data_IF_355090649864
#
_entry.id   IF_355090649864
#
_cell.length_a   1.000
_cell.length_b   1.000
_cell.length_c   1.000
_cell.angle_alpha   90.00
_cell.angle_beta   90.00
_cell.angle_gamma   90.00
#
_symmetry.space_group_name_H-M   'P 1'
#
loop_
_entity.id
_entity.type
_entity.pdbx_description
1 polymer ?
#
# COMPACT_ATOMS: atom_id res chain seq x y z
N UNK A 1 -6.57 4.68 17.48
CA UNK A 1 -6.05 5.37 16.82
C UNK A 1 -4.43 4.61 16.28
N UNK A 2 -4.18 4.22 16.73
CA UNK A 2 -2.22 3.45 15.97
C UNK A 2 -2.73 2.77 14.58
N UNK A 3 -3.83 2.21 14.69
CA UNK A 3 -3.96 1.65 13.32
C UNK A 3 -4.57 2.54 11.84
N UNK A 4 -5.06 3.45 12.42
CA UNK A 4 -5.40 4.93 11.46
C UNK A 4 -3.93 5.56 11.18
N UNK A 5 -2.98 6.31 11.97
CA UNK A 5 -1.75 6.14 11.68
C UNK A 5 -0.96 5.04 10.70
N UNK A 6 -1.26 4.45 11.34
CA UNK A 6 -0.44 3.54 10.30
C UNK A 6 -0.79 3.47 8.36
N UNK A 7 -2.16 3.34 8.54
CA UNK A 7 -2.62 3.37 7.40
C UNK A 7 -3.06 4.73 6.76
N UNK A 8 -2.19 5.67 7.33
CA UNK A 8 -1.89 7.00 7.17
C UNK A 8 -0.51 7.12 5.71
N UNK A 9 0.98 6.04 6.32
CA UNK A 9 2.08 5.88 5.73
C UNK A 9 1.50 5.33 3.90
N UNK A 10 0.65 4.78 3.86
CA UNK A 10 0.22 4.17 2.26
C UNK A 10 -0.08 5.46 1.62
N UNK A 11 -1.15 6.11 2.34
CA UNK A 11 -1.92 7.38 1.77
C UNK A 11 -0.55 7.90 1.40
N UNK A 12 -0.32 8.89 2.32
CA UNK A 12 0.89 9.25 1.80
C UNK A 12 1.91 9.21 0.71
N UNK A 13 2.59 7.77 0.80
CA UNK A 13 2.80 7.20 -0.52
C UNK A 13 2.42 7.57 -1.86
N UNK A 14 0.56 6.91 -1.73
CA UNK A 14 0.14 6.79 -3.04
C UNK A 14 -0.27 8.61 -3.52
N UNK A 15 -0.08 9.18 -2.30
CA UNK A 15 0.37 11.13 -2.71
C UNK A 15 1.37 11.53 -3.09
N UNK A 16 2.65 11.01 -2.86
CA UNK A 16 3.28 11.62 -3.36
C UNK A 16 4.34 11.01 -4.88
N UNK A 17 3.36 9.90 -5.04
CA UNK A 17 3.67 9.44 -6.23
C UNK A 17 2.67 10.06 -7.61
N UNK A 18 1.60 10.21 -6.90
CA UNK A 18 1.10 11.21 -7.98
C UNK A 18 0.84 12.51 -7.79
N UNK A 19 1.68 13.05 -6.83
CA UNK A 19 2.55 14.64 -6.80
C UNK A 19 3.63 14.36 -8.11
N UNK A 20 4.31 13.98 -7.75
CA UNK A 20 5.52 13.68 -8.46
C UNK A 20 5.39 13.11 -9.43
N UNK A 21 4.51 12.22 -10.04
CA UNK A 21 3.98 12.33 -11.51
C UNK A 21 3.37 13.60 -12.39
N UNK A 22 2.72 14.30 -11.72
CA UNK A 22 2.12 15.59 -12.12
C UNK A 22 3.32 16.51 -12.17
N UNK A 23 3.99 16.52 -11.37
CA UNK A 23 4.95 17.28 -11.41
C UNK A 23 5.94 17.69 -12.59
N UNK A 24 5.99 15.72 -12.88
CA UNK A 24 7.03 15.32 -14.05
C UNK A 24 6.29 15.71 -15.35
N UNK A 25 4.65 15.55 -15.52
CA UNK A 25 4.38 15.82 -16.62
C UNK A 25 3.83 17.56 -16.57
N UNK A 26 4.34 17.89 -15.85
CA UNK A 26 4.28 19.81 -16.27
C UNK A 26 5.66 19.93 -16.36
N UNK A 27 6.69 19.28 -16.50
CA UNK A 27 8.06 19.74 -17.13
C UNK A 27 9.00 19.92 -15.63
N UNK A 28 8.03 19.93 -14.69
CA UNK A 28 9.08 20.46 -13.06
C UNK A 28 9.62 19.10 -12.42
N UNK A 29 9.72 18.39 -13.01
CA UNK A 29 10.21 17.40 -12.69
C UNK A 29 11.63 17.07 -11.40
N UNK A 30 11.58 17.08 -10.36
CA UNK A 30 13.17 17.29 -9.61
C UNK A 30 14.04 16.76 -10.17
N UNK A 31 14.86 17.77 -10.21
CA UNK A 31 16.28 17.31 -11.05
C UNK A 31 17.10 16.95 -9.87
N UNK A 32 16.99 16.45 -8.88
CA UNK A 32 18.01 16.21 -7.69
C UNK A 32 18.02 14.60 -8.03
N UNK A 33 19.40 13.85 -8.24
CA UNK A 33 18.98 12.29 -7.55
C UNK A 33 18.11 11.34 -6.61
N UNK A 34 18.41 11.98 -5.36
CA UNK A 34 17.99 11.18 -4.36
C UNK A 34 16.03 11.28 -4.50
N UNK A 35 15.83 12.62 -4.61
CA UNK A 35 14.27 12.54 -5.10
C UNK A 35 13.81 11.63 -5.63
N UNK A 36 14.48 11.28 -6.97
CA UNK A 36 13.94 10.42 -7.90
C UNK A 36 14.51 9.01 -7.98
N UNK A 37 15.47 8.69 -6.88
CA UNK A 37 15.39 7.28 -6.03
C UNK A 37 14.46 7.31 -5.15
N UNK A 38 14.17 7.86 -4.37
CA UNK A 38 13.07 7.61 -3.55
C UNK A 38 11.68 7.82 -4.10
N UNK A 39 11.18 8.81 -4.95
CA UNK A 39 10.25 8.62 -6.05
C UNK A 39 10.30 7.06 -6.45
N UNK A 40 11.08 6.26 -7.39
CA UNK A 40 10.84 5.02 -7.73
C UNK A 40 10.65 4.03 -6.65
N UNK A 41 11.45 4.30 -5.32
CA UNK A 41 11.79 3.28 -4.65
C UNK A 41 9.92 3.10 -3.98
N UNK A 42 9.14 4.35 -3.39
CA UNK A 42 8.06 4.22 -3.18
C UNK A 42 7.00 3.90 -4.19
N UNK A 43 7.25 4.04 -5.20
CA UNK A 43 6.77 3.40 -6.58
C UNK A 43 6.57 1.94 -6.58
N UNK A 44 7.75 1.76 -6.47
CA UNK A 44 7.65 -0.04 -6.71
C UNK A 44 6.96 -0.67 -5.56
N UNK A 45 7.66 -0.24 -4.01
CA UNK A 45 6.72 -0.44 -2.82
C UNK A 45 5.25 -0.72 -3.00
N UNK A 46 4.63 0.66 -3.37
CA UNK A 46 3.17 0.72 -3.54
C UNK A 46 2.57 -0.08 -4.35
N UNK A 47 3.27 -0.30 -5.33
CA UNK A 47 3.10 -1.03 -6.86
C UNK A 47 3.06 -2.48 -6.75
N UNK A 48 4.28 -3.11 -6.51
CA UNK A 48 4.57 -3.78 -7.07
C UNK A 48 5.16 -5.00 -5.49
N UNK A 49 4.68 -4.30 -4.70
CA UNK A 49 5.43 -4.91 -3.12
C UNK A 49 4.05 -5.29 -2.54
N UNK A 50 2.91 -4.11 -3.09
CA UNK A 50 2.02 -4.33 -2.34
C UNK A 50 1.20 -5.16 -3.15
N UNK A 51 1.28 -5.15 -4.97
CA UNK A 51 0.47 -6.62 -5.37
C UNK A 51 1.02 -7.77 -5.02
N UNK A 52 2.29 -7.76 -4.86
CA UNK A 52 2.94 -9.04 -4.35
C UNK A 52 2.16 -9.87 -3.24
N UNK A 53 1.51 -8.87 -1.84
CA UNK A 53 0.98 -9.13 -0.97
C UNK A 53 -0.68 -9.51 -0.96
N UNK A 54 -0.63 -9.60 -2.21
CA UNK A 54 -2.32 -9.79 -2.73
C UNK A 54 -3.06 -11.60 -2.18
N UNK A 55 -1.49 -11.95 -2.66
CA UNK A 55 -2.21 -13.96 -2.51
C UNK A 55 -1.71 -14.45 -1.07
N UNK A 56 -0.49 -13.16 -0.25
CA UNK A 56 -1.17 -13.88 1.15
C UNK A 56 -2.26 -13.38 1.83
N UNK A 57 -2.53 -12.05 1.60
CA UNK A 57 -3.67 -11.52 2.25
C UNK A 57 -5.30 -11.86 1.82
N UNK A 58 -5.00 -12.19 0.79
CA UNK A 58 -6.19 -13.59 0.15
C UNK A 58 -6.51 -14.93 1.36
N UNK A 59 -4.98 -15.91 1.69
CA UNK A 59 -5.34 -16.61 2.43
C UNK A 59 -5.77 -16.29 3.79
N UNK A 60 -5.10 -15.25 4.30
CA UNK A 60 -5.80 -14.85 5.66
C UNK A 60 -7.06 -14.22 5.58
N UNK A 61 -7.69 -14.07 4.89
CA UNK A 61 -8.56 -13.42 4.90
C UNK A 61 -10.00 -14.75 4.36
N UNK A 62 -9.47 -15.65 4.04
CA UNK A 62 -10.12 -17.04 3.63
C UNK A 62 -11.34 -17.04 4.97
N UNK A 63 -11.25 -17.37 6.25
CA UNK A 63 -12.55 -17.23 7.35
C UNK A 63 -13.08 -15.93 7.25
N UNK A 64 -12.95 -15.28 6.79
CA UNK A 64 -13.84 -13.74 7.59
C UNK A 64 -14.52 -13.48 6.68
N UNK A 65 -15.21 -14.62 5.68
CA UNK A 65 -16.62 -14.11 4.86
C UNK A 65 -16.48 -12.84 3.90
N UNK A 66 -15.30 -11.81 3.50
CA UNK A 66 -14.86 -10.96 3.01
C UNK A 66 -14.41 -11.23 1.62
N UNK A 67 -15.42 -10.61 0.47
CA UNK A 67 -14.94 -10.45 -0.84
C UNK A 67 -13.73 -10.84 -1.26
N UNK A 68 -13.18 -11.54 -2.07
CA UNK A 68 -11.93 -11.50 -2.32
C UNK A 68 -11.04 -10.10 -3.24
N UNK A 69 -12.03 -9.26 -3.66
CA UNK A 69 -11.50 -8.40 -4.73
C UNK A 69 -11.44 -7.18 -3.66
N UNK A 70 -12.50 -6.86 -2.63
CA UNK A 70 -12.38 -6.34 -1.74
C UNK A 70 -10.41 -6.21 -0.79
N UNK A 71 -10.31 -7.50 -0.37
CA UNK A 71 -9.06 -8.01 0.27
C UNK A 71 -8.20 -7.48 -0.58
N UNK A 72 -8.16 -7.71 -1.69
CA UNK A 72 -7.25 -7.31 -2.61
C UNK A 72 -6.68 -5.65 -2.89
N UNK A 73 -8.21 -5.05 -3.13
CA UNK A 73 -7.54 -3.50 -3.35
C UNK A 73 -7.44 -2.98 -2.28
N UNK A 74 -8.09 -3.33 -1.08
CA UNK A 74 -7.30 -2.73 0.51
C UNK A 74 -5.75 -3.14 0.32
N UNK A 75 -5.65 -4.27 -0.05
CA UNK A 75 -4.08 -4.79 0.60
C UNK A 75 -2.99 -3.81 -1.00
N UNK A 76 -3.96 -4.01 -2.03
CA UNK A 76 -3.34 -2.25 -3.11
C UNK A 76 -2.90 -1.48 -2.10
N UNK A 77 -3.91 -0.96 -1.55
CA UNK A 77 -4.03 0.33 -1.15
C UNK A 77 -2.84 0.85 0.13
N UNK A 78 -3.40 -0.60 0.86
CA UNK A 78 -2.53 -0.32 2.41
C UNK A 78 -1.56 -1.51 2.36
N UNK A 79 -1.04 -2.05 1.72
CA UNK A 79 -0.21 -3.34 1.69
C UNK A 79 -0.66 -4.03 3.26
N UNK A 80 0.74 -4.05 3.90
CA UNK A 80 0.64 -4.62 5.37
C UNK A 80 -0.44 -4.12 6.12
N UNK A 81 -0.60 -2.85 6.50
CA UNK A 81 -1.42 -1.78 7.37
C UNK A 81 -2.65 -2.69 7.35
N UNK A 82 -2.76 -2.87 6.06
CA UNK A 82 -4.11 -3.62 6.18
C UNK A 82 -4.77 -4.81 6.28
N UNK A 83 -4.06 -5.73 5.67
CA UNK A 83 -4.27 -7.16 5.75
C UNK A 83 -3.84 -7.88 7.30
N UNK A 84 -2.66 -7.73 7.98
CA UNK A 84 -2.17 -7.98 9.13
C UNK A 84 -3.36 -6.92 10.47
N UNK A 85 -3.81 -6.00 9.98
CA UNK A 85 -4.50 -5.47 11.00
C UNK A 85 -5.91 -5.96 10.72
N UNK A 86 -6.55 -6.11 9.77
CA UNK A 86 -7.56 -6.67 9.06
C UNK A 86 -8.75 -6.85 10.37
N UNK A 87 -9.76 -7.04 10.77
CA UNK A 87 -10.33 -7.51 12.15
C UNK A 87 -10.49 -9.74 11.45
N UNK A 88 -10.29 -10.06 11.91
CA UNK A 88 -10.20 -11.75 11.80
C UNK A 88 -8.82 -12.38 11.44
N UNK A 89 -8.01 -10.99 11.53
CA UNK A 89 -6.54 -11.67 11.64
C UNK A 89 -5.68 -12.00 12.77
N UNK A 90 -6.54 -11.77 13.92
CA UNK A 90 -6.03 -11.97 15.18
C UNK A 90 -7.00 -13.20 15.79
N UNK A 91 -7.90 -14.03 15.29
CA UNK A 91 -8.50 -14.91 15.83
C UNK A 91 -7.83 -16.46 15.71
N UNK A 92 -7.16 -16.40 14.75
CA UNK A 92 -6.38 -17.62 14.00
C UNK A 92 -5.24 -17.92 15.41
N UNK A 93 -5.31 -18.70 16.79
CA UNK A 93 -4.20 -18.96 17.50
C UNK A 93 -3.15 -19.59 16.72
N UNK A 94 -1.88 -19.21 16.77
CA UNK A 94 -0.84 -19.70 16.46
C UNK A 94 -0.11 -20.49 16.69
#
# INVERSE_FOLDING_TARGET
>A
MRVAVLRSIPLIGWLYLVAGLVLARSGHAPRGPILRTLWWIDAFLSVVVHAAQIPAALRAAGESGRPAWRTAVLTQIFGLTWWRTAPGAREVPR
#
